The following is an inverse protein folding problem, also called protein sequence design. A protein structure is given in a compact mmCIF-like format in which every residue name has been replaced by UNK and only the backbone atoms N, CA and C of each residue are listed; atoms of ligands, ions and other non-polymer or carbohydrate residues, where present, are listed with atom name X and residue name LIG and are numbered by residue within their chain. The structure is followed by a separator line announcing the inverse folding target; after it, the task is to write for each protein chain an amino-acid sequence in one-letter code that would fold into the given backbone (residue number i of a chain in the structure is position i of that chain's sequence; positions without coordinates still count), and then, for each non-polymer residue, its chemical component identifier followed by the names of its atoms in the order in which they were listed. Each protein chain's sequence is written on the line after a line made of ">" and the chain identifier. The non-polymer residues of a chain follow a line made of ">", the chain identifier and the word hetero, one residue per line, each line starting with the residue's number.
data_IF_352313938579
#
_entry.id   IF_352313938579
#
_cell.length_a   1.000
_cell.length_b   1.000
_cell.length_c   1.000
_cell.angle_alpha   90.00
_cell.angle_beta   90.00
_cell.angle_gamma   90.00
#
_symmetry.space_group_name_H-M   'P 1'
#
loop_
_entity.id
_entity.type
_entity.pdbx_description
1 polymer ?
#
# COMPACT_ATOMS: atom_id res chain seq x y z
N UNK A 1 17.40 5.71 -8.49
CA UNK A 1 16.06 5.63 -9.07
C UNK A 1 15.30 6.04 -7.75
N UNK A 2 14.44 7.22 -7.33
CA UNK A 2 13.47 7.19 -6.63
C UNK A 2 12.41 5.60 -6.31
N UNK A 3 12.41 5.15 -5.13
CA UNK A 3 11.36 4.23 -5.33
C UNK A 3 10.11 5.63 -4.62
N UNK A 4 9.35 5.49 -5.29
CA UNK A 4 7.92 6.13 -4.96
C UNK A 4 7.17 5.29 -4.49
N UNK A 5 6.86 5.74 -2.93
CA UNK A 5 6.26 5.38 -1.63
C UNK A 5 4.86 5.32 -1.71
N UNK A 6 4.16 4.49 -1.60
CA UNK A 6 2.43 4.48 -1.01
C UNK A 6 2.37 4.04 0.43
N UNK A 7 1.29 5.18 1.10
CA UNK A 7 0.49 4.46 2.24
C UNK A 7 -0.62 3.91 1.82
N UNK A 8 -1.35 3.27 2.36
CA UNK A 8 -2.76 2.77 2.37
C UNK A 8 -3.17 2.90 3.34
N UNK A 9 -4.44 3.95 3.03
CA UNK A 9 -5.39 3.94 3.79
C UNK A 9 -6.21 3.39 4.19
N UNK A 10 -7.09 2.57 4.67
CA UNK A 10 -8.45 1.31 5.11
C UNK A 10 -9.45 2.02 5.59
N UNK A 11 -10.72 2.43 4.68
CA UNK A 11 -11.43 2.94 4.90
C UNK A 11 -12.44 2.22 6.63
N UNK A 12 -11.79 1.07 6.36
CA UNK A 12 -12.66 0.16 7.64
C UNK A 12 -14.13 -0.86 7.26
N UNK A 13 -13.10 -2.18 6.78
CA UNK A 13 -14.74 -2.99 6.71
C UNK A 13 -14.12 -4.83 6.45
N UNK A 14 -14.15 -5.70 6.96
CA UNK A 14 -13.09 -6.81 7.06
C UNK A 14 -12.93 -7.14 5.60
N UNK A 15 -13.35 -6.80 4.39
CA UNK A 15 -13.47 -6.64 2.81
C UNK A 15 -12.39 -5.95 2.35
N UNK A 16 -11.93 -4.66 3.42
CA UNK A 16 -11.21 -3.71 2.81
C UNK A 16 -9.90 -3.80 3.72
N UNK A 17 -10.27 -4.27 4.48
CA UNK A 17 -8.76 -5.19 4.82
C UNK A 17 -8.14 -5.83 3.79
N UNK A 18 -8.74 -7.12 3.63
CA UNK A 18 -8.40 -8.42 2.52
C UNK A 18 -7.81 -7.22 0.79
N UNK A 19 -8.68 -6.78 0.52
CA UNK A 19 -8.40 -5.83 -0.31
C UNK A 19 -7.16 -4.35 0.03
N UNK A 20 -6.89 -4.39 0.81
CA UNK A 20 -5.69 -3.21 0.93
C UNK A 20 -4.33 -4.15 0.78
N UNK A 21 -4.75 -5.55 1.62
CA UNK A 21 -3.54 -6.51 0.98
C UNK A 21 -2.72 -6.87 -0.48
N UNK A 22 -4.11 -7.21 -1.04
CA UNK A 22 -3.90 -7.47 -2.25
C UNK A 22 -3.19 -5.99 -3.18
N UNK A 23 -3.77 -5.09 -2.67
CA UNK A 23 -3.54 -4.21 -3.63
C UNK A 23 -1.65 -3.55 -2.87
N UNK A 24 -1.75 -4.13 -2.03
CA UNK A 24 -0.40 -3.96 -1.85
C UNK A 24 0.65 -4.51 -2.51
N UNK A 25 0.24 -5.78 -2.71
CA UNK A 25 1.14 -6.86 -3.35
C UNK A 25 1.41 -6.44 -5.16
N UNK A 26 0.56 -6.00 -5.50
CA UNK A 26 0.39 -5.63 -6.72
C UNK A 26 1.31 -4.16 -7.20
N UNK A 27 1.22 -3.26 -5.91
CA UNK A 27 2.18 -1.78 -6.04
C UNK A 27 3.73 -2.60 -5.62
N UNK A 28 3.65 -3.36 -5.21
CA UNK A 28 5.25 -3.96 -4.81
C UNK A 28 5.74 -4.70 -5.94
N UNK A 29 5.23 -5.44 -7.15
CA UNK A 29 5.36 -6.18 -7.81
C UNK A 29 5.32 -5.07 -9.05
N UNK A 30 4.27 -4.19 -8.97
CA UNK A 30 5.04 -2.72 -9.68
C UNK A 30 5.83 -1.90 -9.16
N UNK A 31 6.92 -2.28 -8.82
CA UNK A 31 8.21 -1.54 -8.10
C UNK A 31 7.81 -0.05 -7.35
N UNK A 32 6.87 -0.66 -6.79
CA UNK A 32 5.90 0.82 -5.66
C UNK A 32 6.86 0.63 -4.37
N UNK A 33 7.40 0.97 -3.42
CA UNK A 33 7.35 0.79 -1.96
C UNK A 33 6.27 1.15 -1.06
N UNK A 34 5.73 0.23 -0.19
CA UNK A 34 4.83 0.41 0.18
C UNK A 34 4.94 0.76 1.70
N UNK A 35 4.36 2.11 2.62
CA UNK A 35 5.22 2.64 3.93
C UNK A 35 4.14 2.56 4.66
N UNK A 36 4.42 2.45 5.99
CA UNK A 36 3.48 2.59 6.94
C UNK A 36 3.24 4.40 7.26
N UNK A 37 4.29 4.76 6.80
CA UNK A 37 4.43 6.43 7.89
C UNK A 37 4.94 7.11 6.36
N UNK A 38 3.95 7.50 5.83
CA UNK A 38 3.69 8.85 4.67
C UNK A 38 4.72 9.84 4.61
N UNK A 39 5.08 10.02 5.47
CA UNK A 39 5.79 11.47 6.24
C UNK A 39 7.45 11.19 6.11
N UNK A 40 7.92 10.09 6.38
CA UNK A 40 9.16 9.94 5.79
C UNK A 40 9.31 9.42 4.50
#
# INVERSE_FOLDING_TARGET
>A
MHEQKVHIVSLGCPKNQVDSEVMAAILADGGYAVTPCPEE
#
